data_IF_908727810920
#
_entry.id   IF_908727810920
#
_cell.length_a   1.000
_cell.length_b   1.000
_cell.length_c   1.000
_cell.angle_alpha   90.00
_cell.angle_beta   90.00
_cell.angle_gamma   90.00
#
_symmetry.space_group_name_H-M   'P 1'
#
loop_
_entity.id
_entity.type
_entity.pdbx_description
1 polymer ?
#
# COMPACT_ATOMS: atom_id res chain seq x y z
N UNK A 1 57.09 10.77 8.97
CA UNK A 1 55.38 10.11 9.50
C UNK A 1 54.56 11.29 10.13
N UNK A 2 53.76 11.77 8.98
CA UNK A 2 52.65 12.60 9.51
C UNK A 2 51.13 12.87 8.62
N UNK A 3 50.52 11.52 9.16
CA UNK A 3 49.18 11.83 8.63
C UNK A 3 48.41 12.78 8.07
N UNK A 4 48.22 13.28 7.27
CA UNK A 4 46.94 14.38 6.76
C UNK A 4 45.57 13.74 7.03
N UNK A 5 45.17 13.73 7.95
CA UNK A 5 44.11 13.47 8.47
C UNK A 5 42.70 14.03 7.32
N UNK A 6 42.15 13.61 6.38
CA UNK A 6 40.95 14.23 5.48
C UNK A 6 39.73 14.05 6.54
N UNK A 7 39.23 15.12 6.99
CA UNK A 7 37.66 14.96 7.65
C UNK A 7 36.90 15.17 6.61
N UNK A 8 36.29 14.36 6.39
CA UNK A 8 35.13 14.76 5.22
C UNK A 8 34.11 15.29 6.30
N UNK A 9 33.37 16.77 6.31
CA UNK A 9 32.69 16.70 7.21
C UNK A 9 31.33 16.43 6.47
N UNK A 10 29.88 15.78 6.98
CA UNK A 10 28.77 15.90 6.75
C UNK A 10 28.52 15.52 5.58
N UNK A 11 28.09 13.94 5.34
CA UNK A 11 27.32 13.54 4.36
C UNK A 11 25.81 13.53 5.07
N UNK A 12 25.49 14.94 4.94
CA UNK A 12 24.25 15.07 4.85
C UNK A 12 22.81 14.23 4.68
N UNK A 13 22.12 13.93 5.01
CA UNK A 13 21.42 12.73 4.22
C UNK A 13 20.88 13.42 2.67
N UNK A 14 21.42 12.05 2.08
CA UNK A 14 20.93 12.37 0.56
C UNK A 14 19.85 11.94 0.52
N UNK A 15 18.56 13.09 0.40
CA UNK A 15 17.45 12.29 0.01
C UNK A 15 17.49 11.52 -1.44
N UNK A 16 16.94 10.32 -1.08
CA UNK A 16 17.15 9.85 -2.54
C UNK A 16 15.59 9.94 -2.91
N UNK A 17 16.13 10.80 -4.57
CA UNK A 17 15.07 11.21 -5.60
C UNK A 17 14.41 9.78 -5.75
N UNK A 18 12.90 10.25 -5.86
CA UNK A 18 12.07 9.20 -5.93
C UNK A 18 12.15 9.03 -7.39
N UNK A 19 12.67 7.88 -7.88
CA UNK A 19 12.53 7.72 -9.63
C UNK A 19 11.11 7.38 -10.02
N UNK A 20 10.36 8.14 -10.52
CA UNK A 20 9.22 7.75 -10.67
C UNK A 20 8.85 7.08 -11.98
N UNK A 21 9.49 6.67 -13.15
CA UNK A 21 9.73 6.04 -13.69
C UNK A 21 9.84 4.50 -13.10
N UNK A 22 10.41 4.25 -11.83
CA UNK A 22 11.01 3.23 -11.29
C UNK A 22 9.80 2.88 -10.41
N UNK A 23 9.00 3.86 -10.02
CA UNK A 23 7.72 3.99 -9.21
C UNK A 23 6.66 3.76 -10.25
N UNK A 24 6.55 3.76 -11.25
CA UNK A 24 5.47 3.18 -12.12
C UNK A 24 5.50 1.62 -12.50
N UNK A 25 6.80 1.51 -12.54
CA UNK A 25 6.88 0.21 -12.88
C UNK A 25 6.58 -0.53 -11.89
N UNK A 26 7.14 -0.57 -10.81
CA UNK A 26 6.85 -1.35 -9.55
C UNK A 26 4.93 -1.24 -8.86
N UNK A 27 4.45 -0.19 -9.47
CA UNK A 27 2.87 -0.33 -9.71
C UNK A 27 2.38 -0.85 -10.54
N UNK A 28 3.11 -1.20 -11.60
CA UNK A 28 2.34 -1.87 -12.51
C UNK A 28 2.27 -3.13 -12.29
N UNK A 29 3.62 -3.78 -11.75
CA UNK A 29 3.87 -5.37 -11.22
C UNK A 29 2.85 -5.35 -9.57
N UNK A 30 2.49 -4.53 -9.09
CA UNK A 30 1.72 -4.72 -7.88
C UNK A 30 0.72 -4.35 -8.17
N UNK A 31 0.37 -3.87 -9.09
CA UNK A 31 -1.09 -3.62 -9.62
C UNK A 31 -2.03 -5.61 -9.86
N UNK A 32 -0.95 -5.87 -10.63
CA UNK A 32 -1.14 -6.86 -11.05
C UNK A 32 -1.48 -8.46 -9.79
N UNK A 33 -0.26 -8.09 -9.25
CA UNK A 33 0.18 -9.22 -7.99
C UNK A 33 -0.93 -8.81 -6.59
N UNK A 34 -1.23 -7.65 -6.52
CA UNK A 34 -1.77 -7.15 -5.41
C UNK A 34 -4.05 -7.39 -5.58
N UNK A 35 -3.76 -7.41 -7.14
CA UNK A 35 -5.11 -7.70 -7.85
C UNK A 35 -5.33 -9.77 -7.31
N UNK A 36 -4.34 -10.65 -8.13
CA UNK A 36 -4.13 -12.17 -7.58
C UNK A 36 -4.60 -12.25 -6.53
N UNK A 37 -3.83 -11.68 -5.62
CA UNK A 37 -3.62 -11.74 -4.01
C UNK A 37 -5.25 -11.67 -3.49
N UNK A 38 -5.73 -10.56 -3.73
CA UNK A 38 -7.03 -10.51 -3.17
C UNK A 38 -8.20 -12.04 -3.93
N UNK A 39 -8.05 -11.70 -4.93
CA UNK A 39 -8.63 -13.01 -5.65
C UNK A 39 -8.57 -13.70 -5.21
N UNK A 40 -7.57 -14.46 -5.07
CA UNK A 40 -7.28 -16.03 -4.38
C UNK A 40 -7.63 -15.81 -2.77
N UNK A 41 -7.19 -14.57 -2.26
CA UNK A 41 -7.87 -14.45 -0.67
C UNK A 41 -9.28 -14.74 -0.55
N UNK A 42 -9.81 -14.44 -1.14
CA UNK A 42 -11.92 -14.31 -1.18
C UNK A 42 -12.11 -15.78 -1.77
N UNK A 43 -11.65 -16.78 -2.86
CA UNK A 43 -11.67 -17.78 -3.54
C UNK A 43 -11.41 -18.56 -2.54
N UNK A 44 -10.22 -18.47 -1.41
CA UNK A 44 -9.52 -19.70 -0.56
C UNK A 44 -10.36 -19.31 0.70
N UNK A 45 -10.99 -18.75 1.00
CA UNK A 45 -11.37 -18.15 2.25
C UNK A 45 -13.06 -18.11 2.67
N UNK A 46 -13.18 -18.01 4.13
CA UNK A 46 -15.32 -17.77 3.63
C UNK A 46 -15.38 -16.66 4.06
N UNK A 47 -16.55 -15.72 3.80
CA UNK A 47 -16.72 -14.58 3.49
C UNK A 47 -16.85 -13.74 4.98
N UNK A 48 -17.05 -14.66 6.00
CA UNK A 48 -17.42 -13.76 7.55
C UNK A 48 -15.63 -13.79 8.02
N UNK A 49 -14.68 -14.29 7.46
CA UNK A 49 -13.46 -14.16 7.36
C UNK A 49 -12.58 -12.50 7.59
N UNK A 50 -13.30 -11.50 7.14
CA UNK A 50 -13.29 -10.28 6.86
C UNK A 50 -13.79 -9.18 7.41
N UNK A 51 -14.71 -10.00 8.66
CA UNK A 51 -15.89 -9.06 8.94
C UNK A 51 -15.37 -8.56 10.06
N UNK A 52 -14.57 -8.59 10.38
CA UNK A 52 -13.32 -7.56 11.88
C UNK A 52 -12.40 -6.68 10.96
N UNK A 53 -12.31 -7.14 9.91
CA UNK A 53 -11.40 -5.71 8.78
C UNK A 53 -12.71 -5.16 8.37
N UNK A 54 -13.90 -5.38 7.89
CA UNK A 54 -14.88 -4.32 7.40
C UNK A 54 -15.38 -3.58 8.60
N UNK A 55 -15.25 -4.28 9.88
CA UNK A 55 -15.83 -3.10 11.34
C UNK A 55 -14.20 -2.08 11.54
N UNK A 56 -12.90 -2.99 11.44
CA UNK A 56 -12.27 -1.68 11.22
C UNK A 56 -12.10 -0.48 10.39
N UNK A 57 -12.19 -0.95 8.90
CA UNK A 57 -12.24 0.22 8.28
C UNK A 57 -13.38 1.03 8.51
N UNK A 58 -14.44 0.69 9.17
CA UNK A 58 -15.21 1.53 9.56
C UNK A 58 -15.36 3.00 10.51
N UNK A 59 -15.77 3.17 11.37
CA UNK A 59 -15.24 3.96 12.25
C UNK A 59 -13.73 4.81 12.59
N UNK A 60 -12.99 3.27 13.61
CA UNK A 60 -12.11 3.47 13.68
C UNK A 60 -11.08 3.93 12.62
N UNK A 61 -10.68 3.46 11.35
CA UNK A 61 -10.55 4.21 10.28
C UNK A 61 -10.39 5.69 9.86
N UNK A 62 -11.48 5.73 10.15
CA UNK A 62 -12.15 7.07 9.84
C UNK A 62 -11.77 8.11 10.86
N UNK A 63 -11.39 7.80 12.07
CA UNK A 63 -11.08 8.29 13.25
C UNK A 63 -9.42 8.98 12.70
N UNK A 64 -8.50 7.57 12.21
CA UNK A 64 -7.20 8.03 11.98
C UNK A 64 -7.16 9.17 11.04
N UNK A 65 -7.58 8.95 10.13
CA UNK A 65 -7.27 9.73 8.59
C UNK A 65 -8.05 11.59 9.27
N UNK A 66 -9.43 11.67 9.80
CA UNK A 66 -9.71 12.91 10.19
C UNK A 66 -8.89 13.76 11.18
N UNK A 67 -7.98 12.89 11.75
CA UNK A 67 -6.68 13.24 12.76
C UNK A 67 -5.37 13.57 12.45
N UNK A 68 -5.30 12.82 10.80
CA UNK A 68 -4.11 12.63 10.60
C UNK A 68 -2.69 11.89 11.20
N UNK A 69 -3.65 10.70 12.16
CA UNK A 69 -3.04 9.56 12.75
C UNK A 69 -2.72 8.97 11.46
N UNK A 70 -1.64 9.15 10.37
CA UNK A 70 -1.26 8.55 9.59
C UNK A 70 -0.18 6.72 9.49
N UNK A 71 0.67 7.30 10.58
CA UNK A 71 1.28 6.22 11.09
C UNK A 71 0.23 4.73 11.85
N UNK A 72 -0.75 5.18 12.50
CA UNK A 72 -1.67 4.29 12.67
C UNK A 72 -2.58 3.65 11.59
N UNK A 73 -2.98 4.48 11.08
CA UNK A 73 -3.30 3.56 9.01
C UNK A 73 -2.83 3.13 8.93
N UNK A 74 -1.38 3.74 8.26
CA UNK A 74 -0.70 2.33 7.42
C UNK A 74 -0.37 1.64 8.21
N UNK A 75 0.07 1.66 10.10
CA UNK A 75 -0.28 0.02 9.89
C UNK A 75 -1.75 -0.95 10.31
N UNK A 76 -2.97 -0.08 10.13
CA UNK A 76 -3.54 -1.06 9.52
C UNK A 76 -4.01 -1.77 8.25
N UNK A 77 -3.07 -0.29 7.37
CA UNK A 77 -3.44 -0.89 5.77
C UNK A 77 -2.42 -2.31 5.94
N UNK A 78 -1.34 -2.23 6.74
CA UNK A 78 -0.05 -3.33 6.56
C UNK A 78 -0.80 -4.53 7.20
N UNK A 79 -1.84 -4.59 8.17
CA UNK A 79 -2.89 -5.64 8.64
C UNK A 79 -3.74 -6.16 7.57
N UNK A 80 -4.29 -5.58 7.20
CA UNK A 80 -5.17 -5.90 6.01
C UNK A 80 -4.41 -6.56 4.95
N UNK A 81 -3.13 -6.18 4.17
CA UNK A 81 -2.35 -6.50 3.30
C UNK A 81 -1.75 -7.81 3.76
N UNK A 82 -1.17 -8.20 5.25
CA UNK A 82 -0.53 -9.62 5.75
C UNK A 82 -1.88 -10.71 5.74
N UNK A 83 -3.04 -10.08 6.26
CA UNK A 83 -4.09 -11.31 6.60
C UNK A 83 -4.64 -11.56 4.77
N UNK A 84 -4.98 -11.17 3.73
CA UNK A 84 -4.51 -11.20 2.58
C UNK A 84 -3.75 -12.15 1.99
N UNK A 85 -2.66 -11.72 2.14
CA UNK A 85 -1.23 -12.60 1.53
C UNK A 85 -1.36 -14.23 2.17
N UNK A 86 -1.77 -14.33 3.60
CA UNK A 86 -1.71 -15.66 4.38
C UNK A 86 -3.17 -16.28 3.91
N UNK A 87 -4.37 -15.31 3.44
CA UNK A 87 -5.31 -15.93 2.82
C UNK A 87 -5.34 -16.44 1.43
N UNK A 88 -4.35 -15.90 1.19
CA UNK A 88 -4.08 -16.02 -0.49
C UNK A 88 -3.63 -17.77 -0.56
N UNK A 89 -2.90 -18.05 0.27
CA UNK A 89 -2.14 -19.58 0.19
C UNK A 89 -1.52 -19.73 -1.01
N UNK A 90 -0.62 -18.51 -1.22
CA UNK A 90 0.31 -18.85 -2.48
C UNK A 90 1.53 -18.28 -2.39
N UNK A 91 3.13 -19.04 -2.13
CA UNK A 91 3.94 -18.68 -1.24
C UNK A 91 4.76 -17.82 -2.01
N UNK A 92 4.75 -18.23 -3.92
CA UNK A 92 5.46 -17.45 -4.65
C UNK A 92 4.48 -16.63 -4.77
N UNK A 93 3.40 -15.94 -5.00
CA UNK A 93 2.68 -14.65 -4.91
C UNK A 93 3.40 -13.88 -3.56
N UNK A 94 3.49 -14.51 -2.51
CA UNK A 94 4.20 -13.76 -1.35
C UNK A 94 5.09 -13.22 -1.29
N UNK A 95 6.41 -14.30 -1.73
CA UNK A 95 7.59 -13.92 -2.04
C UNK A 95 7.44 -13.12 -2.95
N UNK A 96 7.32 -12.87 -4.40
CA UNK A 96 7.33 -11.86 -5.01
C UNK A 96 6.43 -10.35 -4.61
N UNK A 97 5.60 -10.90 -3.81
CA UNK A 97 5.10 -9.09 -3.36
C UNK A 97 5.88 -8.89 -2.32
N UNK A 98 6.54 -9.50 -1.45
CA UNK A 98 7.71 -9.25 -0.33
C UNK A 98 8.83 -8.22 -1.26
N UNK A 99 9.35 -8.90 -1.83
CA UNK A 99 10.34 -8.39 -3.00
C UNK A 99 10.32 -6.75 -2.90
N UNK A 100 9.02 -6.73 -3.29
CA UNK A 100 8.73 -5.25 -3.85
C UNK A 100 8.07 -4.27 -2.44
N UNK A 101 8.12 -4.79 -1.45
CA UNK A 101 7.07 -4.59 -0.33
C UNK A 101 8.00 -3.19 0.71
N UNK A 102 9.05 -3.17 0.32
CA UNK A 102 9.79 -1.85 0.99
C UNK A 102 10.06 -0.41 0.18
N UNK A 103 10.07 -0.80 -0.89
CA UNK A 103 10.45 0.01 -1.74
C UNK A 103 8.58 0.91 -1.83
N UNK A 104 7.44 0.07 -2.02
CA UNK A 104 6.17 0.25 -2.00
C UNK A 104 5.54 1.29 -0.59
N UNK A 105 6.17 0.47 0.51
CA UNK A 105 5.94 1.21 2.11
C UNK A 105 6.46 2.52 1.76
N UNK A 106 7.88 2.29 1.06
CA UNK A 106 8.26 4.27 1.64
C UNK A 106 7.62 5.34 0.82
N UNK A 107 7.28 4.58 -0.60
CA UNK A 107 6.49 5.45 -1.62
C UNK A 107 4.51 5.71 -1.00
N UNK A 108 4.25 4.73 -0.68
CA UNK A 108 3.52 4.89 0.62
C UNK A 108 3.28 6.03 1.57
N UNK A 109 4.57 6.35 2.13
CA UNK A 109 4.47 7.21 3.19
C UNK A 109 4.55 8.34 2.50
N UNK A 110 5.33 8.79 1.35
CA UNK A 110 5.38 10.24 0.60
C UNK A 110 4.09 10.51 0.60
N UNK A 111 2.62 9.25 -0.01
CA UNK A 111 1.51 10.17 -0.45
C UNK A 111 0.35 10.01 0.80
N UNK A 112 0.80 9.48 1.46
CA UNK A 112 -0.49 9.24 2.52
C UNK A 112 -0.94 10.90 2.67
N UNK A 113 0.26 11.30 2.97
CA UNK A 113 0.30 13.08 3.68
C UNK A 113 -0.45 14.11 2.43
N UNK A 114 -0.81 13.41 1.22
CA UNK A 114 -1.07 13.99 0.29
C UNK A 114 -2.96 14.98 0.63
N UNK A 115 -3.12 16.04 -0.04
CA UNK A 115 -4.63 16.41 0.57
C UNK A 115 -5.58 15.49 -0.44
N UNK A 116 -6.69 14.48 0.71
CA UNK A 116 -7.19 13.71 0.09
C UNK A 116 -7.05 12.32 -0.39
N UNK A 117 -5.64 11.82 -0.32
CA UNK A 117 -5.25 10.65 -0.26
C UNK A 117 -5.85 9.52 0.76
N UNK A 118 -5.18 10.42 2.04
CA UNK A 118 -6.13 9.37 3.02
C UNK A 118 -7.53 9.02 2.86
N UNK A 119 -8.36 10.04 2.42
CA UNK A 119 -9.74 9.54 2.17
C UNK A 119 -10.18 8.54 1.08
N UNK A 120 -9.81 9.23 0.06
CA UNK A 120 -10.06 8.26 -1.07
C UNK A 120 -9.06 6.95 -0.97
N UNK A 121 -8.35 6.83 -0.06
CA UNK A 121 -7.58 5.60 -0.05
C UNK A 121 -8.34 4.52 0.87
N UNK A 122 -9.21 4.93 1.81
CA UNK A 122 -10.25 4.32 2.95
C UNK A 122 -11.46 4.25 2.21
N UNK A 123 -11.74 4.94 1.15
CA UNK A 123 -13.17 4.69 0.85
C UNK A 123 -13.18 3.70 -0.41
N UNK A 124 -11.68 3.70 -1.06
CA UNK A 124 -11.07 2.27 -1.98
C UNK A 124 -11.08 0.76 -1.05
N UNK A 125 -10.49 1.03 0.11
CA UNK A 125 -10.12 -0.41 0.77
C UNK A 125 -11.93 -0.61 1.08
N UNK A 126 -12.52 -0.17 1.90
CA UNK A 126 -13.77 -0.25 1.95
C UNK A 126 -14.70 -0.88 0.92
N UNK A 127 -14.24 -0.27 -0.68
CA UNK A 127 -14.98 -1.44 -1.53
C UNK A 127 -14.38 -2.54 -1.80
N UNK A 128 -12.93 -2.77 -1.59
CA UNK A 128 -12.55 -3.87 -1.38
C UNK A 128 -12.74 -5.24 -0.68
N UNK A 129 -13.04 -4.68 0.45
CA UNK A 129 -13.56 -5.12 1.33
C UNK A 129 -14.81 -6.19 1.46
N UNK A 130 -15.92 -4.90 1.02
CA UNK A 130 -17.24 -5.42 0.59
C UNK A 130 -17.60 -6.13 -0.53
N UNK A 131 -16.57 -6.16 -1.60
CA UNK A 131 -16.71 -7.31 -2.46
C UNK A 131 -15.76 -8.61 -1.86
N UNK A 132 -15.07 -8.71 -0.89
CA UNK A 132 -14.45 -9.41 -0.24
C UNK A 132 -15.51 -10.11 0.64
N UNK A 133 -16.25 -9.45 1.41
CA UNK A 133 -17.21 -9.99 2.32
C UNK A 133 -18.56 -10.82 1.16
N UNK A 134 -18.70 -10.19 -0.01
CA UNK A 134 -19.76 -11.04 -0.71
C UNK A 134 -19.05 -11.85 -1.57
N UNK A 135 -17.88 -12.65 -0.99
CA UNK A 135 -17.44 -13.84 -2.02
C UNK A 135 -16.71 -13.06 -3.20
N UNK A 136 -17.42 -12.18 -3.75
CA UNK A 136 -17.28 -11.85 -5.00
C UNK A 136 -15.94 -11.50 -5.62
N UNK A 137 -14.95 -12.76 -5.91
CA UNK A 137 -13.41 -12.36 -5.92
C UNK A 137 -13.07 -11.96 -7.09
N UNK A 138 -14.14 -11.38 -8.20
CA UNK A 138 -13.37 -11.05 -9.80
C UNK A 138 -14.02 -9.36 -9.46
N UNK A 139 -15.18 -9.06 -8.55
CA UNK A 139 -14.92 -7.47 -8.18
C UNK A 139 -14.19 -7.41 -6.96
N UNK A 140 -13.78 -8.27 -5.83
CA UNK A 140 -12.64 -7.36 -5.18
C UNK A 140 -10.98 -7.54 -6.00
N UNK A 141 -10.99 -8.25 -6.84
CA UNK A 141 -9.74 -8.06 -7.81
C UNK A 141 -9.86 -6.72 -8.80
N UNK A 142 -10.54 -6.25 -9.20
CA UNK A 142 -11.11 -5.36 -9.93
C UNK A 142 -10.96 -4.12 -9.17
N UNK A 143 -11.46 -4.03 -8.11
CA UNK A 143 -11.28 -2.89 -7.23
C UNK A 143 -9.95 -2.52 -6.06
N UNK A 144 -9.01 -3.45 -6.29
CA UNK A 144 -7.72 -3.89 -5.94
C UNK A 144 -6.69 -2.94 -6.61
N UNK A 145 -7.04 -3.30 -7.99
CA UNK A 145 -6.54 -3.24 -8.98
C UNK A 145 -6.52 -1.45 -9.12
N UNK A 146 -8.06 -0.97 -9.15
CA UNK A 146 -8.37 0.35 -8.98
C UNK A 146 -7.73 1.21 -7.75
N UNK A 147 -7.58 0.74 -6.96
CA UNK A 147 -6.68 1.24 -5.58
C UNK A 147 -5.34 1.52 -5.80
N UNK A 148 -4.47 0.46 -6.56
CA UNK A 148 -3.31 0.88 -6.90
C UNK A 148 -2.75 1.59 -8.08
N UNK A 149 -3.94 1.11 -8.92
CA UNK A 149 -3.48 2.37 -10.15
C UNK A 149 -3.69 3.98 -9.29
N UNK A 150 -4.91 4.00 -8.69
CA UNK A 150 -5.46 5.34 -7.90
C UNK A 150 -4.07 5.68 -7.06
N UNK A 151 -3.30 5.09 -7.02
CA UNK A 151 -1.87 5.20 -6.06
C UNK A 151 -1.11 5.45 -7.19
N UNK A 152 -0.84 5.20 -8.11
CA UNK A 152 0.20 5.61 -9.47
C UNK A 152 -0.15 6.70 -9.50
N UNK A 153 -1.95 7.09 -10.20
CA UNK A 153 -1.79 8.33 -10.67
C UNK A 153 -1.84 9.44 -9.93
N UNK A 154 -2.31 9.68 -8.79
CA UNK A 154 -1.59 10.64 -7.42
C UNK A 154 -0.14 10.76 -7.21
N UNK A 155 0.65 9.44 -7.54
CA UNK A 155 2.56 9.75 -7.65
C UNK A 155 2.60 10.79 -8.73
N UNK A 156 2.05 10.56 -9.78
CA UNK A 156 2.19 10.97 -11.39
C UNK A 156 1.82 12.76 -10.31
N UNK A 157 0.54 12.96 -9.94
CA UNK A 157 -0.53 14.51 -10.42
C UNK A 157 0.73 14.99 -9.12
N UNK A 158 1.52 14.62 -8.41
CA UNK A 158 2.33 15.32 -7.33
C UNK A 158 3.81 15.45 -7.59
N UNK A 159 4.21 14.76 -8.70
CA UNK A 159 5.67 14.41 -8.86
C UNK A 159 6.66 15.87 -8.66
N UNK A 160 6.15 16.84 -8.40
CA UNK A 160 6.37 18.05 -8.34
C UNK A 160 6.82 18.50 -6.90
N UNK A 161 6.02 17.59 -5.68
CA UNK A 161 6.18 18.12 -4.55
C UNK A 161 6.69 16.78 -3.57
N UNK A 162 6.85 15.80 -4.61
CA UNK A 162 7.52 14.54 -4.07
C UNK A 162 8.87 14.04 -4.19
N UNK A 163 9.16 14.57 -4.95
CA UNK A 163 10.66 14.49 -5.66
C UNK A 163 11.50 15.59 -5.74
#
# INVERSE_FOLDING_TARGET
>A
MGARSSRIPNRGAEVVRLDLSQVSEIYEVREMLEGLCVRLAVQRSKPESWQDLVRLFGKPMERHVKRGEFEDYIAKLELLRRRTIVAARNRVLADMLDSINDRAREIMRRIIILPGRAEAGLKQHRAVLAAMRKGDAAAAERRRRENIRSSRDCLRRYESFIL
#
